data_IF_644374606685
#
_entry.id   IF_644374606685
#
_cell.length_a   1.000
_cell.length_b   1.000
_cell.length_c   1.000
_cell.angle_alpha   90.00
_cell.angle_beta   90.00
_cell.angle_gamma   90.00
#
_symmetry.space_group_name_H-M   'P 1'
#
loop_
_entity.id
_entity.type
_entity.pdbx_description
1 polymer ?
#
# COMPACT_ATOMS: atom_id res chain seq x y z
N UNK A 1 17.35 32.64 -0.81
CA UNK A 1 17.38 31.86 -1.25
C UNK A 1 15.94 32.26 -2.18
N UNK A 2 14.72 31.88 -1.76
CA UNK A 2 13.35 31.55 -2.38
C UNK A 2 13.66 32.86 -3.15
N UNK A 3 14.09 34.52 -2.26
CA UNK A 3 14.04 35.77 -3.51
C UNK A 3 15.00 35.79 -4.68
N UNK A 4 16.09 35.10 -4.97
CA UNK A 4 17.04 34.86 -5.96
C UNK A 4 16.38 33.78 -7.13
N UNK A 5 15.47 32.96 -6.69
CA UNK A 5 14.67 32.58 -7.76
C UNK A 5 13.91 33.00 -8.22
N UNK A 6 12.92 33.59 -7.54
CA UNK A 6 12.32 34.54 -8.03
C UNK A 6 12.50 35.71 -9.18
N UNK A 7 13.50 35.97 -8.25
CA UNK A 7 14.23 36.96 -9.46
C UNK A 7 14.42 36.66 -10.66
N UNK A 8 14.64 35.65 -11.08
CA UNK A 8 15.18 35.03 -12.54
C UNK A 8 13.86 33.87 -12.78
N UNK A 9 13.54 33.07 -12.21
CA UNK A 9 12.25 32.29 -12.57
C UNK A 9 11.19 32.84 -12.82
N UNK A 10 10.59 33.98 -11.88
CA UNK A 10 9.06 34.73 -11.75
C UNK A 10 8.71 33.91 -10.60
N UNK A 11 7.61 34.33 -10.02
CA UNK A 11 6.98 33.91 -8.73
C UNK A 11 7.25 32.27 -8.61
N UNK A 12 7.39 31.80 -7.74
CA UNK A 12 7.09 30.78 -7.32
C UNK A 12 5.36 30.29 -6.37
N UNK A 13 5.14 28.81 -6.87
CA UNK A 13 3.63 28.50 -6.78
C UNK A 13 3.33 27.30 -6.06
N UNK A 14 4.60 26.85 -5.70
CA UNK A 14 5.17 25.42 -4.41
C UNK A 14 6.08 25.92 -4.15
N UNK A 15 6.23 25.26 -3.43
CA UNK A 15 7.27 25.33 -1.96
C UNK A 15 7.13 23.88 -1.58
N UNK A 16 8.30 22.95 -1.95
CA UNK A 16 7.78 21.10 -1.42
C UNK A 16 9.33 21.11 -0.67
N UNK A 17 9.18 21.27 1.03
CA UNK A 17 10.08 20.88 1.85
C UNK A 17 10.19 19.06 1.76
N UNK A 18 11.21 18.09 1.78
CA UNK A 18 11.51 17.11 1.91
C UNK A 18 12.81 16.63 2.67
N UNK A 19 12.09 16.25 4.03
CA UNK A 19 10.84 15.80 4.37
C UNK A 19 11.29 17.12 5.63
N UNK A 20 9.96 17.02 6.25
CA UNK A 20 9.86 17.54 8.03
C UNK A 20 10.89 17.48 8.86
N UNK A 21 11.63 16.39 9.00
CA UNK A 21 12.74 15.88 9.99
C UNK A 21 13.95 16.53 9.07
N UNK A 22 14.45 16.59 8.11
CA UNK A 22 15.56 17.39 7.74
C UNK A 22 15.86 18.77 7.62
N UNK A 23 14.39 19.53 7.42
CA UNK A 23 14.09 20.86 8.10
C UNK A 23 14.18 21.33 8.82
N UNK A 24 13.52 20.65 10.36
CA UNK A 24 13.04 20.94 11.50
C UNK A 24 14.37 21.12 12.25
N UNK A 25 13.84 22.27 13.00
CA UNK A 25 15.53 22.10 13.95
C UNK A 25 14.43 22.17 15.41
N UNK A 26 14.71 21.40 16.36
CA UNK A 26 14.05 21.16 17.41
C UNK A 26 13.77 19.91 17.70
N UNK A 27 12.66 19.96 19.27
CA UNK A 27 12.14 18.48 19.41
C UNK A 27 10.23 18.14 18.50
N UNK A 28 10.19 17.05 17.72
CA UNK A 28 8.90 17.10 17.13
C UNK A 28 7.86 16.98 17.83
N UNK A 29 8.18 16.29 19.23
CA UNK A 29 7.24 16.27 20.22
C UNK A 29 6.65 17.74 20.90
N UNK A 30 7.89 18.83 20.80
CA UNK A 30 7.93 19.70 21.48
C UNK A 30 6.79 20.94 20.21
N UNK A 31 4.94 21.44 21.15
CA UNK A 31 3.78 21.76 20.82
C UNK A 31 5.30 23.72 20.22
N UNK A 32 5.45 23.82 21.30
CA UNK A 32 6.52 25.45 21.19
C UNK A 32 7.42 25.63 19.67
N UNK A 33 8.52 24.34 19.48
CA UNK A 33 9.17 24.18 19.05
C UNK A 33 8.32 24.09 17.19
N UNK A 34 7.59 22.95 17.64
CA UNK A 34 6.50 22.87 16.10
C UNK A 34 5.89 24.00 15.77
N UNK A 35 5.17 24.55 16.39
CA UNK A 35 4.64 25.87 16.10
C UNK A 35 5.66 27.01 15.82
N UNK A 36 6.84 27.71 16.41
CA UNK A 36 7.88 28.47 15.22
C UNK A 36 7.93 28.19 14.39
N UNK A 37 8.09 26.71 14.09
CA UNK A 37 8.37 26.11 12.73
C UNK A 37 6.94 26.43 11.59
N UNK A 38 5.93 26.05 12.21
CA UNK A 38 4.63 26.58 11.38
C UNK A 38 4.70 28.25 11.14
N UNK A 39 5.01 29.04 11.66
CA UNK A 39 4.41 30.29 11.74
C UNK A 39 5.70 30.79 10.99
N UNK A 40 6.81 30.36 10.78
CA UNK A 40 8.19 30.75 9.81
C UNK A 40 7.44 30.07 8.48
N UNK A 41 6.78 29.00 8.36
CA UNK A 41 6.09 28.23 6.77
C UNK A 41 4.91 29.45 6.34
N UNK A 42 4.23 29.77 7.90
CA UNK A 42 3.28 30.89 7.36
C UNK A 42 3.35 32.34 6.87
N UNK A 43 4.85 32.31 7.44
CA UNK A 43 5.42 33.87 6.73
C UNK A 43 5.81 33.67 5.40
N UNK A 44 6.28 32.86 4.89
CA UNK A 44 7.11 32.23 3.87
C UNK A 44 5.98 32.28 2.61
N UNK A 45 4.44 31.34 3.25
CA UNK A 45 3.26 31.64 2.24
C UNK A 45 2.45 33.09 2.51
N UNK A 46 2.99 34.11 2.83
CA UNK A 46 2.02 35.65 3.10
C UNK A 46 3.09 36.30 2.57
N UNK A 47 4.20 36.05 2.32
CA UNK A 47 5.51 37.19 1.87
C UNK A 47 5.55 36.38 -0.01
N UNK A 48 5.58 35.07 -0.34
CA UNK A 48 5.95 34.17 -1.66
C UNK A 48 4.62 34.09 -2.39
N UNK A 49 3.66 34.09 -1.53
CA UNK A 49 2.04 33.95 -2.06
C UNK A 49 1.87 32.54 -2.52
N UNK A 50 2.78 31.47 -1.84
CA UNK A 50 3.28 30.27 -2.32
C UNK A 50 2.26 28.81 -1.73
N UNK A 51 1.70 28.06 -2.25
CA UNK A 51 1.64 26.81 -1.42
C UNK A 51 2.87 26.35 -0.80
N UNK A 52 3.19 25.65 0.57
CA UNK A 52 3.65 25.13 0.99
C UNK A 52 3.63 23.41 0.93
N UNK A 53 4.08 22.49 0.35
CA UNK A 53 3.77 21.15 1.08
C UNK A 53 5.12 20.07 1.75
N UNK A 54 4.51 19.87 2.68
CA UNK A 54 4.93 18.95 3.90
C UNK A 54 5.30 17.91 3.37
N UNK A 55 6.25 17.69 3.40
CA UNK A 55 6.80 15.46 3.29
C UNK A 55 6.81 15.65 4.75
N UNK A 56 6.39 13.89 5.44
CA UNK A 56 6.26 13.74 6.63
C UNK A 56 6.20 12.33 6.56
N UNK A 57 7.22 11.33 7.63
CA UNK A 57 7.10 10.37 7.54
C UNK A 57 5.82 9.79 8.77
N UNK A 58 5.27 9.04 8.39
CA UNK A 58 4.45 8.14 9.62
C UNK A 58 5.30 7.35 10.37
N UNK A 59 4.72 7.55 11.91
CA UNK A 59 5.26 6.86 13.42
C UNK A 59 5.40 5.46 13.02
N UNK A 60 6.16 4.38 13.63
CA UNK A 60 6.29 2.89 13.63
C UNK A 60 5.31 2.89 14.20
N UNK A 61 4.02 2.95 14.44
CA UNK A 61 3.01 2.29 15.52
C UNK A 61 1.88 2.81 14.77
N UNK A 62 0.58 1.72 14.48
CA UNK A 62 -0.38 0.74 13.88
C UNK A 62 -1.36 1.99 13.83
N UNK A 63 -0.97 3.78 14.16
CA UNK A 63 -1.82 4.59 14.32
C UNK A 63 -1.98 5.77 13.48
N UNK A 64 -1.81 5.48 12.58
CA UNK A 64 -1.77 5.92 10.85
C UNK A 64 -1.57 7.44 11.00
N UNK A 65 -0.94 8.05 12.49
CA UNK A 65 -1.15 9.64 11.97
C UNK A 65 0.25 9.88 12.18
N UNK A 66 0.31 10.97 11.13
CA UNK A 66 1.85 11.93 11.30
C UNK A 66 3.02 11.63 12.97
N UNK A 67 3.67 11.33 12.96
CA UNK A 67 4.85 11.45 13.90
C UNK A 67 5.26 12.67 14.35
N UNK A 68 5.22 12.60 16.06
CA UNK A 68 5.20 14.09 16.78
C UNK A 68 3.96 14.97 17.34
N UNK A 69 4.51 16.23 17.43
CA UNK A 69 3.36 16.97 17.95
C UNK A 69 1.59 16.85 17.01
N UNK A 70 0.89 16.92 18.06
CA UNK A 70 -0.26 17.34 17.39
C UNK A 70 -0.47 18.33 16.89
N UNK A 71 0.25 19.83 17.11
CA UNK A 71 0.03 21.21 16.48
C UNK A 71 0.49 20.81 14.90
N UNK A 72 1.21 20.47 14.37
CA UNK A 72 1.31 19.71 12.95
C UNK A 72 -0.19 19.80 12.48
N UNK A 73 -0.49 18.49 12.95
CA UNK A 73 -1.57 18.18 12.30
C UNK A 73 -2.58 19.18 12.14
N UNK A 74 -3.31 20.17 13.06
CA UNK A 74 -4.04 21.04 13.85
C UNK A 74 -3.60 21.97 12.59
N UNK A 75 -2.81 22.67 12.17
CA UNK A 75 -2.68 23.85 11.84
C UNK A 75 -2.17 23.45 10.10
N UNK A 76 -2.34 21.90 9.71
CA UNK A 76 -2.49 21.96 8.16
C UNK A 76 -4.12 22.26 7.50
N UNK A 77 -4.01 22.70 5.91
CA UNK A 77 -5.20 22.68 5.50
C UNK A 77 -5.98 21.49 4.44
N UNK A 78 -4.75 21.06 4.18
CA UNK A 78 -5.05 19.52 3.20
C UNK A 78 -3.73 18.69 4.25
N UNK A 79 -4.43 17.63 4.16
CA UNK A 79 -3.59 16.00 4.48
C UNK A 79 -3.74 14.85 3.78
N UNK A 80 -2.49 14.60 3.03
CA UNK A 80 -2.71 13.74 1.83
C UNK A 80 -1.65 12.18 2.48
N UNK A 81 -2.39 11.15 2.44
CA UNK A 81 -1.60 10.10 3.09
C UNK A 81 -1.22 9.37 1.60
N UNK A 82 -0.03 8.45 1.85
CA UNK A 82 0.52 7.41 0.55
C UNK A 82 1.18 6.71 1.69
N UNK A 83 -0.44 5.71 1.36
CA UNK A 83 0.32 4.25 1.98
C UNK A 83 0.69 3.21 0.86
N UNK A 84 2.36 2.42 1.04
CA UNK A 84 2.66 1.34 0.15
C UNK A 84 2.23 0.22 0.55
N UNK A 85 1.99 -0.71 -0.37
CA UNK A 85 2.01 -2.09 -0.06
C UNK A 85 4.05 -2.53 0.07
N UNK A 86 4.29 -3.40 0.86
CA UNK A 86 5.62 -4.05 1.22
C UNK A 86 5.33 -5.68 0.76
N UNK A 87 4.27 -6.21 0.00
CA UNK A 87 3.88 -7.27 -0.16
C UNK A 87 4.25 -7.54 -1.74
N UNK A 88 5.62 -8.39 -1.57
CA UNK A 88 6.10 -9.01 -2.55
C UNK A 88 6.13 -8.76 -4.08
N UNK A 89 4.96 -9.28 -4.82
CA UNK A 89 5.10 -9.14 -5.92
C UNK A 89 4.05 -8.01 -6.69
N UNK A 90 3.15 -6.95 -6.08
CA UNK A 90 2.58 -6.03 -7.16
C UNK A 90 2.81 -4.66 -5.81
N UNK A 91 3.68 -3.95 -6.22
CA UNK A 91 4.06 -2.66 -5.21
C UNK A 91 2.75 -2.17 -5.37
N UNK A 92 1.47 -1.94 -4.53
CA UNK A 92 0.59 -1.02 -4.76
C UNK A 92 0.83 0.47 -4.00
N UNK A 93 0.07 1.06 -4.43
CA UNK A 93 -0.16 2.75 -3.73
C UNK A 93 -1.26 3.32 -3.81
N UNK A 94 -1.64 3.34 -2.34
CA UNK A 94 -2.57 4.09 -2.03
C UNK A 94 -2.49 5.53 -1.58
N UNK A 95 -3.45 6.22 -2.31
CA UNK A 95 -3.52 7.86 -2.22
C UNK A 95 -4.57 8.60 -1.57
N UNK A 96 -4.69 8.98 -0.07
CA UNK A 96 -5.97 9.48 -0.13
C UNK A 96 -5.74 10.33 1.08
N UNK A 97 -6.64 11.55 0.57
CA UNK A 97 -6.94 12.80 0.91
C UNK A 97 -7.84 12.68 3.00
N UNK A 98 -6.59 12.69 4.10
CA UNK A 98 -7.07 12.33 5.37
C UNK A 98 -7.70 13.51 5.91
N UNK A 99 -7.86 15.32 5.31
CA UNK A 99 -7.86 16.32 5.72
C UNK A 99 -8.26 17.01 4.69
N UNK A 100 -9.13 18.01 4.96
CA UNK A 100 -9.60 18.79 3.82
C UNK A 100 -10.35 19.51 4.83
N UNK A 101 -10.08 21.12 5.03
CA UNK A 101 -10.52 22.29 5.69
C UNK A 101 -12.07 23.01 4.98
N UNK A 102 -11.41 22.75 3.28
CA UNK A 102 -12.47 23.87 2.96
C UNK A 102 -13.30 23.09 1.65
N UNK A 103 -13.42 22.20 1.79
CA UNK A 103 -14.39 21.98 0.76
C UNK A 103 -14.70 20.20 0.85
N UNK A 104 -15.36 19.60 -0.58
CA UNK A 104 -15.47 18.47 -0.67
C UNK A 104 -14.26 17.41 -0.46
N UNK A 105 -13.72 16.52 -0.43
CA UNK A 105 -12.51 15.36 -0.34
C UNK A 105 -12.39 14.56 -1.59
N UNK A 106 -11.36 14.83 -1.71
CA UNK A 106 -10.95 13.71 -2.76
C UNK A 106 -10.94 12.26 -2.86
N UNK A 107 -11.51 11.70 -3.51
CA UNK A 107 -11.62 10.02 -3.59
C UNK A 107 -11.03 9.82 -3.78
N UNK A 108 -10.74 8.41 -2.84
CA UNK A 108 -9.05 7.47 -2.72
C UNK A 108 -9.21 7.16 -4.02
N UNK A 109 -7.27 6.75 -4.37
CA UNK A 109 -7.04 6.86 -5.36
C UNK A 109 -6.03 5.44 -4.81
N UNK A 110 -5.87 4.28 -6.01
CA UNK A 110 -4.67 3.45 -6.10
C UNK A 110 -4.00 3.34 -7.41
N UNK A 111 -2.88 2.68 -6.96
CA UNK A 111 -2.12 2.78 -8.26
C UNK A 111 -0.94 1.74 -7.98
N UNK A 112 -0.49 1.01 -9.06
CA UNK A 112 0.36 -0.29 -8.91
C UNK A 112 1.57 0.44 -9.93
N UNK A 113 2.29 0.07 -8.99
CA UNK A 113 3.77 0.73 -9.81
C UNK A 113 4.15 -0.41 -10.68
N UNK A 114 4.67 0.54 -12.28
CA UNK A 114 4.72 -0.46 -13.28
C UNK A 114 6.11 -0.68 -13.70
N UNK A 115 6.83 -1.33 -13.83
CA UNK A 115 8.61 -1.54 -14.12
C UNK A 115 8.02 -1.17 -15.70
N UNK A 116 9.29 -0.47 -16.30
CA UNK A 116 9.20 -0.32 -17.71
C UNK A 116 11.05 -0.49 -17.88
N UNK A 117 11.48 -0.75 -19.30
CA UNK A 117 12.45 -0.99 -19.79
C UNK A 117 13.01 0.21 -20.26
N UNK A 118 13.81 0.51 -19.96
CA UNK A 118 14.59 2.02 -21.00
C UNK A 118 15.54 1.87 -21.98
N UNK A 119 15.34 1.37 -23.06
CA UNK A 119 15.78 0.92 -23.94
C UNK A 119 16.67 1.96 -24.49
N UNK A 120 18.11 2.12 -24.64
CA UNK A 120 18.75 3.29 -24.96
C UNK A 120 20.40 3.01 -24.94
N UNK A 121 20.98 3.67 -25.86
CA UNK A 121 22.64 3.17 -25.97
C UNK A 121 23.50 2.08 -24.70
N UNK A 122 22.88 1.18 -24.71
CA UNK A 122 23.92 -0.09 -24.63
C UNK A 122 23.96 0.04 -22.58
N UNK A 123 22.76 0.23 -22.25
CA UNK A 123 22.29 0.36 -20.52
C UNK A 123 21.44 -0.48 -20.38
N UNK A 124 21.21 -1.15 -19.96
CA UNK A 124 19.72 -2.36 -19.61
C UNK A 124 19.29 -0.84 -18.45
N UNK A 125 18.80 -0.22 -18.31
CA UNK A 125 17.87 0.83 -17.24
C UNK A 125 16.58 0.03 -16.92
N UNK A 126 16.44 -0.19 -16.22
CA UNK A 126 14.87 0.08 -15.66
C UNK A 126 14.18 1.10 -14.98
N UNK A 127 13.54 1.40 -15.09
CA UNK A 127 12.49 2.52 -14.26
C UNK A 127 11.00 2.06 -13.95
N UNK A 128 10.06 3.15 -13.56
CA UNK A 128 8.94 2.65 -13.56
C UNK A 128 8.29 4.08 -12.75
N UNK A 129 6.67 3.48 -13.31
CA UNK A 129 5.54 4.39 -12.60
C UNK A 129 4.69 3.74 -12.12
N UNK A 130 3.82 4.91 -12.26
CA UNK A 130 2.58 4.48 -11.04
C UNK A 130 1.30 4.33 -11.90
N UNK A 131 0.25 3.46 -12.22
CA UNK A 131 -0.80 3.34 -13.32
C UNK A 131 -1.57 3.30 -11.99
N UNK A 132 -3.06 4.30 -12.28
CA UNK A 132 -4.04 4.46 -11.83
C UNK A 132 -5.14 2.78 -12.17
N UNK A 133 -5.51 2.79 -11.19
CA UNK A 133 -5.88 1.04 -10.66
C UNK A 133 -7.44 1.23 -10.42
N UNK A 134 -8.54 0.58 -10.54
CA UNK A 134 -9.83 0.96 -9.84
C UNK A 134 -9.85 -0.72 -8.66
N UNK A 135 -9.09 -1.48 -8.59
CA UNK A 135 -8.43 -2.37 -7.91
C UNK A 135 -8.36 -2.37 -6.27
N UNK A 136 -9.72 -2.66 -5.66
CA UNK A 136 -9.23 -2.39 -4.17
C UNK A 136 -8.47 -2.82 -3.50
N UNK A 137 -7.37 -2.05 -3.32
CA UNK A 137 -5.93 -2.24 -2.29
C UNK A 137 -6.34 -2.60 -0.82
N UNK A 138 -7.45 -2.37 -0.40
CA UNK A 138 -7.98 -3.01 0.56
C UNK A 138 -8.07 -4.81 0.74
N UNK A 139 -8.67 -5.12 -0.42
CA UNK A 139 -8.96 -6.48 -0.74
C UNK A 139 -7.62 -7.15 -0.50
N UNK A 140 -6.52 -7.00 -1.24
CA UNK A 140 -5.23 -7.33 -1.33
C UNK A 140 -4.09 -6.74 0.16
N UNK A 141 -4.78 -6.07 0.51
CA UNK A 141 -4.66 -6.08 1.94
C UNK A 141 -4.35 -6.70 3.27
N UNK A 142 -5.60 -7.30 3.38
CA UNK A 142 -6.49 -7.84 4.14
C UNK A 142 -5.54 -9.64 4.54
N UNK A 143 -5.31 -9.92 3.61
CA UNK A 143 -4.19 -11.15 4.11
C UNK A 143 -3.05 -11.00 4.20
N UNK A 144 -2.47 -11.66 5.22
CA UNK A 144 -1.35 -11.74 6.24
C UNK A 144 -0.42 -12.82 5.38
N UNK A 145 0.68 -12.77 5.84
CA UNK A 145 1.89 -13.39 5.06
C UNK A 145 1.37 -14.86 4.81
N UNK A 146 0.93 -15.06 6.29
CA UNK A 146 0.45 -16.74 6.36
C UNK A 146 -0.60 -17.37 5.64
N UNK A 147 -1.49 -16.13 5.14
CA UNK A 147 -2.67 -16.19 4.39
C UNK A 147 -2.28 -16.53 3.19
N UNK A 148 -1.53 -15.78 2.83
CA UNK A 148 -0.81 -15.92 1.70
C UNK A 148 0.05 -16.62 0.71
N UNK A 149 0.34 -17.14 1.61
CA UNK A 149 1.49 -18.50 1.47
C UNK A 149 0.27 -19.48 1.21
N UNK A 150 -1.11 -19.71 2.10
CA UNK A 150 -2.20 -20.76 1.77
C UNK A 150 -2.16 -20.46 0.52
N UNK A 151 -3.17 -19.37 0.39
CA UNK A 151 -3.86 -18.93 -0.99
C UNK A 151 -2.65 -19.53 -2.43
N UNK A 152 -1.63 -18.97 -2.24
CA UNK A 152 -0.47 -19.50 -3.26
C UNK A 152 -0.38 -20.95 -3.90
N UNK A 153 -0.16 -21.75 -2.73
CA UNK A 153 -0.01 -23.10 -2.61
C UNK A 153 -1.54 -23.79 -3.14
N UNK A 154 -2.16 -23.05 -2.78
CA UNK A 154 -3.99 -23.33 -3.60
C UNK A 154 -3.79 -23.22 -5.22
N UNK A 155 -3.44 -22.52 -5.59
CA UNK A 155 -3.26 -21.57 -7.06
C UNK A 155 -2.17 -22.34 -7.51
N UNK A 156 -1.20 -22.29 -6.89
CA UNK A 156 0.26 -23.53 -7.49
C UNK A 156 -0.66 -24.84 -7.79
N UNK A 157 -1.05 -25.65 -7.04
CA UNK A 157 -1.53 -26.74 -7.29
C UNK A 157 -2.54 -27.07 -8.46
N UNK A 158 -3.25 -25.76 -8.11
CA UNK A 158 -4.63 -26.41 -9.74
C UNK A 158 -4.07 -25.88 -10.70
N UNK A 159 -2.70 -24.99 -10.85
CA UNK A 159 -2.35 -24.73 -12.06
C UNK A 159 -1.95 -26.58 -12.64
N UNK A 160 -1.39 -27.45 -12.05
CA UNK A 160 -0.58 -28.70 -12.04
C UNK A 160 -1.91 -29.66 -12.30
N UNK A 161 -3.00 -29.40 -12.01
CA UNK A 161 -4.40 -30.42 -12.29
C UNK A 161 -4.57 -30.21 -14.26
N UNK A 162 -5.81 -31.32 -14.22
CA UNK A 162 -6.03 -31.10 -15.57
C UNK A 162 -6.95 -30.68 -15.90
N UNK A 163 -7.42 -29.55 -16.55
CA UNK A 163 -8.21 -28.75 -16.70
C UNK A 163 -9.57 -29.66 -16.64
N UNK A 164 -9.58 -30.98 -16.97
CA UNK A 164 -10.98 -31.58 -17.51
C UNK A 164 -11.55 -32.15 -16.27
N UNK A 165 -11.16 -32.00 -14.96
CA UNK A 165 -11.16 -33.14 -13.85
C UNK A 165 -11.27 -31.73 -13.01
N UNK A 166 -12.70 -31.19 -13.11
CA UNK A 166 -12.75 -30.02 -11.94
C UNK A 166 -12.64 -30.57 -10.44
N UNK A 167 -13.12 -32.07 -10.22
CA UNK A 167 -13.10 -32.53 -8.85
C UNK A 167 -11.56 -32.44 -8.41
N UNK A 168 -10.19 -32.44 -9.44
CA UNK A 168 -9.03 -32.12 -8.37
C UNK A 168 -8.49 -30.90 -8.49
N UNK A 169 -9.15 -30.17 -8.24
CA UNK A 169 -8.56 -28.86 -7.70
C UNK A 169 -9.68 -28.25 -6.33
N UNK A 170 -9.99 -29.83 -5.79
CA UNK A 170 -10.07 -29.19 -4.24
C UNK A 170 -8.89 -29.78 -3.42
N UNK A 171 -8.74 -28.85 -2.31
CA UNK A 171 -7.71 -29.38 -1.57
C UNK A 171 -8.13 -29.57 -0.01
N UNK A 172 -7.87 -30.36 0.47
CA UNK A 172 -8.12 -30.15 2.16
C UNK A 172 -6.62 -29.56 3.12
N UNK A 173 -6.79 -29.19 4.58
CA UNK A 173 -5.56 -28.47 4.87
C UNK A 173 -4.69 -29.57 5.20
N UNK A 174 -4.83 -30.99 5.18
CA UNK A 174 -3.79 -31.95 5.45
C UNK A 174 -3.12 -31.81 3.92
N UNK A 175 -3.56 -32.07 2.59
CA UNK A 175 -2.90 -31.96 1.19
C UNK A 175 -2.29 -30.85 1.10
N UNK A 176 -2.21 -29.74 1.83
CA UNK A 176 -1.40 -28.39 1.43
C UNK A 176 -0.23 -28.77 2.53
N UNK A 177 -0.01 -29.40 3.82
CA UNK A 177 0.46 -29.40 4.70
C UNK A 177 2.63 -29.11 4.37
N UNK A 178 2.45 -30.15 3.39
CA UNK A 178 3.73 -30.09 2.98
C UNK A 178 3.99 -29.59 1.70
N UNK A 179 3.72 -28.56 1.33
CA UNK A 179 3.44 -27.70 0.25
C UNK A 179 3.95 -26.43 0.70
N UNK A 180 3.61 -26.03 1.93
CA UNK A 180 3.71 -24.76 2.48
C UNK A 180 5.03 -24.32 3.71
N UNK A 181 6.21 -24.02 3.31
CA UNK A 181 6.80 -23.37 3.92
C UNK A 181 6.93 -22.01 4.33
N UNK A 182 7.24 -21.41 5.35
CA UNK A 182 7.52 -20.42 5.75
C UNK A 182 8.66 -19.87 5.41
N UNK A 183 9.25 -18.74 5.56
CA UNK A 183 10.24 -18.02 5.00
C UNK A 183 11.70 -18.53 5.98
N UNK A 184 11.49 -19.32 6.57
CA UNK A 184 12.33 -19.69 7.63
C UNK A 184 12.43 -21.79 7.47
N UNK A 185 11.53 -22.10 6.32
CA UNK A 185 11.33 -23.61 5.88
C UNK A 185 10.95 -24.55 6.81
N UNK A 186 10.33 -23.89 7.83
CA UNK A 186 9.42 -24.48 8.14
C UNK A 186 7.65 -25.04 7.84
N UNK A 187 7.49 -25.93 8.45
CA UNK A 187 6.75 -26.84 7.41
C UNK A 187 5.12 -26.26 8.62
N UNK A 188 4.00 -25.93 8.10
CA UNK A 188 3.00 -24.74 8.63
C UNK A 188 2.09 -26.70 9.26
N UNK A 189 1.72 -26.13 10.62
CA UNK A 189 0.41 -27.18 10.82
C UNK A 189 -0.45 -27.15 10.17
N UNK A 190 -1.18 -28.28 9.82
CA UNK A 190 -2.90 -28.69 9.48
C UNK A 190 -3.67 -27.44 10.46
N UNK A 191 -3.34 -27.60 11.27
CA UNK A 191 -4.64 -26.64 12.32
C UNK A 191 -4.53 -25.68 12.00
N UNK A 192 -3.24 -24.79 11.93
CA UNK A 192 -2.78 -23.36 11.15
C UNK A 192 -3.49 -23.63 9.97
N UNK A 193 -3.03 -24.02 8.96
CA UNK A 193 -3.95 -24.13 7.14
C UNK A 193 -5.30 -24.10 7.09
N UNK A 194 -6.15 -24.54 8.40
CA UNK A 194 -7.38 -24.86 8.81
C UNK A 194 -7.90 -23.20 8.94
N UNK A 195 -7.12 -23.04 9.98
CA UNK A 195 -7.61 -21.68 10.33
C UNK A 195 -7.74 -20.17 9.55
N UNK A 196 -6.09 -20.22 8.61
CA UNK A 196 -5.86 -19.38 8.02
C UNK A 196 -7.36 -19.39 6.76
N UNK A 197 -7.73 -20.96 5.78
CA UNK A 197 -8.44 -21.33 5.06
C UNK A 197 -10.14 -21.08 5.53
N UNK A 198 -10.29 -21.02 7.20
CA UNK A 198 -11.69 -20.49 7.05
C UNK A 198 -11.63 -19.03 7.19
N UNK A 199 -10.20 -18.15 7.68
CA UNK A 199 -10.06 -16.72 7.29
C UNK A 199 -10.75 -16.56 5.44
N UNK A 200 -9.83 -17.17 4.68
CA UNK A 200 -9.79 -16.89 3.65
C UNK A 200 -11.32 -16.94 3.17
N UNK A 201 -11.88 -17.85 3.76
CA UNK A 201 -13.36 -18.13 3.26
C UNK A 201 -14.09 -16.89 3.96
N UNK A 202 -14.54 -16.42 5.21
CA UNK A 202 -14.61 -15.08 5.25
C UNK A 202 -14.68 -13.69 4.76
N UNK A 203 -13.37 -14.00 4.07
CA UNK A 203 -12.55 -12.62 3.14
C UNK A 203 -12.81 -13.09 1.53
N UNK A 204 -13.70 -13.36 1.42
CA UNK A 204 -13.63 -14.09 0.01
C UNK A 204 -13.04 -14.64 -0.98
N UNK A 205 -11.30 -15.09 -0.56
CA UNK A 205 -10.44 -15.40 -1.07
C UNK A 205 -10.82 -16.70 -1.06
N UNK A 206 -11.44 -17.79 -0.58
CA UNK A 206 -11.41 -18.99 -1.01
C UNK A 206 -12.83 -19.53 -0.79
N UNK A 207 -13.05 -20.50 -1.30
CA UNK A 207 -14.56 -20.98 -1.09
C UNK A 207 -14.23 -22.76 -0.60
N UNK A 208 -15.01 -22.67 0.20
CA UNK A 208 -15.35 -23.83 0.80
C UNK A 208 -16.78 -24.51 0.27
N UNK A 209 -16.44 -26.03 -0.28
CA UNK A 209 -17.51 -26.85 -0.69
C UNK A 209 -17.56 -28.14 0.44
N UNK A 210 -18.87 -28.34 0.82
CA UNK A 210 -18.87 -29.05 1.64
C UNK A 210 -18.44 -30.57 1.16
N UNK A 211 -18.00 -31.89 2.08
CA UNK A 211 -17.22 -32.90 1.42
C UNK A 211 -16.21 -33.22 0.57
N UNK A 212 -15.98 -32.08 -0.36
CA UNK A 212 -14.63 -31.51 -1.66
C UNK A 212 -13.96 -31.23 -0.94
N UNK A 213 -13.82 -29.76 -0.45
CA UNK A 213 -12.41 -29.34 0.26
C UNK A 213 -12.78 -27.62 -0.26
N UNK A 214 -11.48 -27.17 -0.24
CA UNK A 214 -11.25 -25.92 -0.66
C UNK A 214 -11.15 -25.23 -1.84
N UNK A 215 -11.31 -24.15 -2.82
CA UNK A 215 -11.00 -23.83 -3.92
C UNK A 215 -10.29 -22.30 -3.68
N UNK A 216 -9.26 -21.88 -4.83
CA UNK A 216 -9.68 -20.76 -4.80
C UNK A 216 -10.46 -19.53 -5.66
N UNK A 217 -10.95 -18.44 -5.49
CA UNK A 217 -11.76 -18.27 -6.01
C UNK A 217 -11.33 -17.50 -7.68
N UNK A 218 -9.67 -16.98 -7.33
CA UNK A 218 -8.92 -16.69 -8.71
C UNK A 218 -9.10 -17.61 -9.72
N UNK A 219 -9.59 -18.93 -9.57
CA UNK A 219 -8.80 -19.63 -10.07
C UNK A 219 -10.61 -20.10 -10.69
N UNK A 220 -11.79 -20.05 -9.98
CA UNK A 220 -13.07 -20.03 -9.79
C UNK A 220 -13.80 -18.94 -11.29
N UNK A 221 -12.61 -18.08 -11.10
CA UNK A 221 -13.15 -16.97 -12.82
C UNK A 221 -12.41 -17.80 -13.72
N UNK A 222 -11.60 -18.06 -13.46
CA UNK A 222 -10.82 -19.15 -14.87
C UNK A 222 -11.13 -20.15 -15.36
N UNK A 223 -11.96 -21.11 -14.58
CA UNK A 223 -12.79 -22.27 -15.00
C UNK A 223 -13.72 -22.09 -15.47
N UNK A 224 -14.13 -22.88 -16.64
CA UNK A 224 -15.39 -22.83 -17.41
C UNK A 224 -16.80 -22.75 -16.19
N UNK A 225 -17.82 -22.02 -16.67
CA UNK A 225 -18.61 -22.19 -16.15
C UNK A 225 -19.37 -23.27 -16.62
N UNK A 226 -19.26 -24.73 -15.88
CA UNK A 226 -20.37 -25.44 -15.91
C UNK A 226 -21.86 -25.33 -15.93
N UNK A 227 -22.66 -25.33 -16.54
CA UNK A 227 -24.13 -25.25 -16.14
C UNK A 227 -24.64 -26.69 -16.15
#
# INVERSE_FOLDING_TARGET
>A
QIKQVEAVEGQIGLLVIDTFQRNFIGNENSAEDVGNFINKLDQIISDHKCCVCLVHHTGHGNSGRARGSSVLGASLDYEFKVERTDKLDDMYVNFKQSLNKDGQGMSEKNFVFTEVEIIGQGLDLTSGYLEETDEDYKAKNDITYKQKLVLEALEREAIFLDKNNPQDHFFWPKDLKEKIKDKDGNVMSVESIKKILYKLVETGYVKHFEDVGYQSMEYNKLAPKFE
#
